data_IF_057315579140
#
_entry.id   IF_057315579140
#
_cell.length_a   1.000
_cell.length_b   1.000
_cell.length_c   1.000
_cell.angle_alpha   90.00
_cell.angle_beta   90.00
_cell.angle_gamma   90.00
#
_symmetry.space_group_name_H-M   'P 1'
#
loop_
_entity.id
_entity.type
_entity.pdbx_description
1 polymer ?
#
# COMPACT_ATOMS: atom_id res chain seq x y z
N UNK A 1 -4.09 -8.10 25.71
CA UNK A 1 -3.11 -6.69 25.73
C UNK A 1 -1.72 -7.53 26.72
N UNK A 2 -0.30 -7.69 25.98
CA UNK A 2 0.43 -8.21 26.63
C UNK A 2 1.45 -6.74 27.26
N UNK A 3 2.53 -7.37 28.35
CA UNK A 3 3.42 -6.21 29.06
C UNK A 3 4.06 -5.40 28.13
N UNK A 4 4.47 -5.92 26.91
CA UNK A 4 5.36 -4.90 25.88
C UNK A 4 3.84 -3.87 25.05
N UNK A 5 2.91 -4.29 24.67
CA UNK A 5 1.42 -3.77 24.40
C UNK A 5 1.18 -2.63 25.63
N UNK A 6 1.51 -3.00 26.74
CA UNK A 6 1.11 -1.93 27.38
C UNK A 6 2.38 -0.74 27.65
N UNK A 7 3.29 -1.19 27.50
CA UNK A 7 4.59 -0.07 27.56
C UNK A 7 4.57 0.82 26.50
N UNK A 8 4.31 0.18 25.14
CA UNK A 8 4.49 0.77 23.95
C UNK A 8 3.30 1.62 24.31
N UNK A 9 2.27 1.49 24.57
CA UNK A 9 0.91 2.18 23.96
C UNK A 9 1.00 3.18 25.91
N UNK A 10 1.51 3.37 26.37
CA UNK A 10 2.22 4.09 27.80
C UNK A 10 3.28 5.35 26.85
N UNK A 11 4.44 5.02 26.81
CA UNK A 11 5.47 5.49 26.16
C UNK A 11 5.03 6.79 24.71
N UNK A 12 4.06 5.94 23.76
CA UNK A 12 3.70 6.56 22.77
C UNK A 12 3.26 7.95 23.49
N UNK A 13 2.02 7.68 24.26
CA UNK A 13 1.73 9.03 24.51
C UNK A 13 2.30 10.51 25.38
N UNK A 14 3.65 9.57 26.48
CA UNK A 14 4.50 10.36 26.66
C UNK A 14 5.19 11.34 25.97
N UNK A 15 5.90 10.27 24.64
CA UNK A 15 7.01 10.67 23.15
C UNK A 15 5.96 11.24 22.58
N UNK A 16 4.78 11.92 22.65
CA UNK A 16 3.99 12.49 21.72
C UNK A 16 3.82 12.12 20.31
N UNK A 17 3.69 10.54 20.07
CA UNK A 17 3.87 9.69 18.93
C UNK A 17 3.06 8.93 18.26
N UNK A 18 2.48 9.24 17.33
CA UNK A 18 1.66 8.68 16.57
C UNK A 18 1.82 7.29 16.23
N UNK A 19 1.56 5.90 16.23
CA UNK A 19 1.89 4.90 15.67
C UNK A 19 0.17 4.59 14.32
N UNK A 20 1.16 4.17 13.07
CA UNK A 20 -0.01 3.79 11.70
C UNK A 20 0.68 2.70 11.44
N UNK A 21 0.01 1.56 11.25
CA UNK A 21 0.45 0.52 10.75
C UNK A 21 -0.72 -0.39 9.49
N UNK A 22 0.05 -0.68 8.38
CA UNK A 22 -0.69 -1.05 7.68
C UNK A 22 -1.27 -2.59 7.47
N UNK A 23 -2.47 -2.83 6.86
CA UNK A 23 -3.11 -3.76 7.33
C UNK A 23 -2.59 -5.35 7.16
N UNK A 24 -1.09 -5.48 6.37
CA UNK A 24 -0.41 -6.50 6.63
C UNK A 24 0.68 -6.83 7.53
N UNK A 25 0.78 -5.64 8.75
CA UNK A 25 1.20 -5.93 9.73
C UNK A 25 0.79 -6.99 10.39
N UNK A 26 1.67 -7.78 11.35
CA UNK A 26 1.30 -8.92 12.38
C UNK A 26 0.18 -8.30 13.49
N UNK A 27 -0.61 -8.52 13.58
CA UNK A 27 -2.35 -8.49 14.40
C UNK A 27 -1.79 -7.71 15.91
N UNK A 28 -0.47 -8.05 16.38
CA UNK A 28 0.07 -7.69 17.86
C UNK A 28 0.51 -5.84 17.77
N UNK A 29 0.94 -5.73 15.98
CA UNK A 29 1.42 -4.60 16.05
C UNK A 29 -0.04 -3.50 15.55
N UNK A 30 -0.92 -4.23 14.84
CA UNK A 30 -1.81 -3.98 14.49
C UNK A 30 -2.41 -3.03 15.76
N UNK A 31 -2.78 -3.76 16.86
CA UNK A 31 -3.13 -3.44 18.21
C UNK A 31 -2.60 -2.59 19.06
N UNK A 32 -1.69 -2.26 18.50
CA UNK A 32 -0.96 -0.82 19.20
C UNK A 32 -1.04 0.26 18.35
N UNK A 33 -1.21 0.17 17.07
CA UNK A 33 -1.65 1.22 16.10
C UNK A 33 -2.30 2.26 17.11
N UNK A 34 -2.63 3.45 16.29
CA UNK A 34 -3.57 4.67 16.25
C UNK A 34 -4.34 4.71 15.35
N UNK A 35 -3.96 3.95 14.10
CA UNK A 35 -4.75 3.79 12.94
C UNK A 35 -4.19 2.11 11.99
N UNK A 36 -5.10 2.12 11.57
CA UNK A 36 -4.71 0.72 11.01
C UNK A 36 -5.16 1.23 9.43
N UNK A 37 -4.69 0.53 8.03
CA UNK A 37 -5.11 1.17 7.08
C UNK A 37 -4.33 0.79 5.71
N UNK A 38 -4.93 1.10 4.78
CA UNK A 38 -4.07 0.89 3.30
C UNK A 38 -3.29 2.36 3.21
N UNK A 39 -2.42 2.44 2.20
CA UNK A 39 -1.30 3.37 2.39
C UNK A 39 -1.95 4.58 1.82
N UNK A 40 -3.71 4.82 1.63
CA UNK A 40 -4.24 6.07 1.21
C UNK A 40 -4.22 6.64 2.15
N UNK A 41 -5.04 5.98 3.20
CA UNK A 41 -5.63 5.92 4.47
C UNK A 41 -4.33 6.67 5.37
N UNK A 42 -3.39 5.95 5.55
CA UNK A 42 -2.15 6.03 6.43
C UNK A 42 -1.48 7.61 6.08
N UNK A 43 -1.35 7.59 4.73
CA UNK A 43 -0.64 8.96 4.44
C UNK A 43 -1.54 9.92 4.62
N UNK A 44 -3.03 10.38 4.46
CA UNK A 44 -4.09 10.72 5.11
C UNK A 44 -3.83 11.43 6.28
N UNK A 45 -4.25 10.19 7.26
CA UNK A 45 -3.69 10.37 8.51
C UNK A 45 -2.35 10.70 9.20
N UNK A 46 -1.87 10.44 8.07
CA UNK A 46 -0.45 11.39 8.63
C UNK A 46 -0.08 12.44 8.77
N UNK A 47 -0.41 12.87 7.45
CA UNK A 47 -0.58 14.50 6.56
C UNK A 47 -1.55 15.01 8.14
N UNK A 48 -3.02 14.55 8.84
CA UNK A 48 -3.71 14.83 9.76
C UNK A 48 -3.09 15.17 11.15
N UNK A 49 -2.01 14.86 11.30
CA UNK A 49 -1.12 13.99 12.66
C UNK A 49 -0.99 15.50 13.57
N UNK A 50 -1.60 15.13 14.39
CA UNK A 50 -0.90 16.68 15.46
C UNK A 50 0.09 16.42 16.89
N UNK A 51 0.43 14.79 16.34
CA UNK A 51 1.58 14.68 17.16
C UNK A 51 3.17 15.08 16.35
N UNK A 52 4.11 14.85 17.54
CA UNK A 52 5.28 15.69 16.50
C UNK A 52 6.11 14.58 16.28
N UNK A 53 5.76 13.16 16.51
CA UNK A 53 6.77 11.88 15.88
C UNK A 53 5.58 11.01 15.58
N UNK A 54 5.90 10.35 14.28
CA UNK A 54 5.43 9.21 13.68
C UNK A 54 6.20 8.16 13.14
N UNK A 55 5.18 6.57 13.75
CA UNK A 55 6.01 6.05 13.70
C UNK A 55 5.20 4.91 12.89
N UNK A 56 5.53 4.75 11.45
CA UNK A 56 5.59 4.07 10.50
C UNK A 56 4.88 2.52 10.28
N UNK A 57 4.50 1.63 10.87
CA UNK A 57 4.34 0.04 10.31
C UNK A 57 4.44 -0.19 9.33
N UNK A 58 5.12 -0.54 8.90
CA UNK A 58 4.90 -0.44 7.28
C UNK A 58 6.32 -1.15 6.09
N UNK A 59 6.13 -0.64 5.47
CA UNK A 59 7.73 -0.31 4.36
C UNK A 59 8.50 0.76 4.21
N UNK A 60 9.28 1.07 3.66
CA UNK A 60 10.09 2.32 3.74
C UNK A 60 9.35 2.89 2.97
N UNK A 61 9.11 3.07 1.59
CA UNK A 61 7.81 4.24 0.93
C UNK A 61 7.04 4.99 1.68
N UNK A 62 5.94 3.90 2.63
CA UNK A 62 4.98 4.36 3.29
C UNK A 62 5.82 5.51 3.95
N UNK A 63 6.66 4.90 5.18
CA UNK A 63 7.63 6.07 5.92
C UNK A 63 7.67 7.33 5.15
N UNK A 64 8.44 7.01 4.33
CA UNK A 64 9.19 8.46 3.03
C UNK A 64 7.89 9.32 3.09
N UNK A 65 6.32 8.63 2.55
CA UNK A 65 5.50 9.17 1.94
C UNK A 65 4.83 10.00 3.58
N UNK A 66 5.12 9.87 4.30
CA UNK A 66 4.65 10.15 6.08
C UNK A 66 5.88 11.36 6.19
N UNK A 67 7.32 11.12 5.88
CA UNK A 67 7.99 12.20 6.47
C UNK A 67 8.08 13.79 5.41
N UNK A 68 7.93 13.25 3.68
CA UNK A 68 7.57 14.05 2.87
C UNK A 68 6.14 15.14 3.24
N UNK A 69 4.87 14.07 3.82
CA UNK A 69 3.62 15.40 4.05
C UNK A 69 3.98 15.52 5.23
N UNK A 70 5.07 15.38 6.14
CA UNK A 70 5.15 15.87 7.25
C UNK A 70 6.43 16.34 7.67
N UNK A 71 7.23 17.53 6.88
CA UNK A 71 9.00 17.39 6.80
C UNK A 71 9.41 18.15 8.89
N UNK A 72 8.17 18.55 9.12
CA UNK A 72 8.66 18.95 10.80
C UNK A 72 8.60 18.29 11.63
N UNK A 73 7.85 17.03 11.31
CA UNK A 73 8.37 15.77 12.08
C UNK A 73 9.45 14.76 12.40
N UNK A 74 9.21 14.00 13.13
CA UNK A 74 10.20 13.07 13.26
C UNK A 74 9.29 12.11 12.79
N UNK A 75 10.03 10.99 11.88
CA UNK A 75 9.34 9.45 11.57
C UNK A 75 10.10 8.58 11.01
N UNK A 76 9.66 7.45 11.83
CA UNK A 76 9.94 6.62 11.81
C UNK A 76 9.47 5.23 11.16
N UNK A 77 10.83 4.44 10.51
CA UNK A 77 10.70 2.74 9.70
C UNK A 77 11.34 2.07 11.06
N UNK A 78 10.45 1.67 11.75
CA UNK A 78 10.86 0.64 12.49
C UNK A 78 11.98 -0.56 12.45
N UNK A 79 12.08 -1.13 11.00
CA UNK A 79 13.10 -1.84 10.74
C UNK A 79 13.46 -1.24 8.85
N UNK A 80 15.11 -0.34 9.13
CA UNK A 80 15.22 -0.06 8.35
C UNK A 80 15.27 -0.80 7.21
N UNK A 81 15.51 -1.94 6.81
CA UNK A 81 15.82 -2.75 5.77
C UNK A 81 14.29 -3.48 5.15
N UNK A 82 13.41 -3.11 5.80
CA UNK A 82 11.70 -3.37 5.79
C UNK A 82 11.79 -2.74 4.03
N UNK A 83 11.64 -3.22 2.66
CA UNK A 83 11.81 -2.34 1.80
C UNK A 83 10.42 -2.76 1.00
N UNK A 84 10.66 -2.65 -0.45
CA UNK A 84 9.26 -2.99 -1.20
C UNK A 84 9.83 -3.25 -2.93
N UNK A 85 10.25 -4.78 -3.00
CA UNK A 85 10.78 -4.90 -4.61
C UNK A 85 10.26 -4.52 -5.32
N UNK A 86 8.72 -4.30 -5.57
CA UNK A 86 8.10 -3.07 -6.83
C UNK A 86 8.81 -2.01 -6.60
N UNK A 87 8.74 -1.31 -5.47
CA UNK A 87 9.11 -0.06 -5.25
C UNK A 87 11.01 0.43 -5.82
N UNK A 88 11.44 -1.06 -5.72
CA UNK A 88 13.03 -1.00 -6.46
C UNK A 88 13.17 -1.20 -7.69
N UNK A 89 11.98 -1.78 -8.52
CA UNK A 89 11.99 -1.96 -10.04
C UNK A 89 12.11 -0.87 -10.76
N UNK A 90 12.50 0.47 -10.15
CA UNK A 90 12.08 1.95 -11.22
C UNK A 90 13.09 2.81 -10.23
N UNK A 91 13.59 3.80 -10.98
CA UNK A 91 14.69 4.86 -10.56
C UNK A 91 13.79 5.83 -11.19
N UNK A 92 14.31 7.00 -10.68
CA UNK A 92 13.84 8.58 -11.05
C UNK A 92 14.51 9.15 -12.59
N UNK A 93 15.54 8.19 -12.87
CA UNK A 93 16.01 8.52 -14.51
C UNK A 93 15.33 7.69 -15.46
N UNK A 94 14.91 5.87 -15.01
CA UNK A 94 13.84 5.48 -16.05
C UNK A 94 12.69 6.47 -16.13
N UNK A 95 11.72 7.04 -15.36
CA UNK A 95 10.90 8.20 -15.39
C UNK A 95 11.06 9.02 -16.25
N UNK A 96 12.11 9.96 -16.06
CA UNK A 96 13.06 10.90 -16.96
C UNK A 96 13.07 10.67 -18.34
N UNK A 97 13.68 9.12 -18.70
CA UNK A 97 13.73 8.76 -19.97
C UNK A 97 12.40 8.55 -20.95
N UNK A 98 11.31 8.03 -19.86
CA UNK A 98 10.26 7.74 -20.59
C UNK A 98 9.28 9.26 -20.73
N UNK A 99 9.77 10.35 -19.73
CA UNK A 99 8.82 11.82 -20.23
C UNK A 99 9.85 12.10 -21.58
N UNK A 100 11.03 12.26 -21.91
CA UNK A 100 11.20 12.11 -22.75
C UNK A 100 10.98 11.33 -24.48
N UNK A 101 10.94 10.00 -24.40
CA UNK A 101 10.02 9.33 -25.09
C UNK A 101 8.64 9.94 -25.30
N UNK A 102 7.73 10.08 -24.60
CA UNK A 102 6.24 10.60 -24.38
C UNK A 102 6.37 11.84 -23.84
N UNK A 103 6.20 12.92 -24.84
CA UNK A 103 6.97 14.08 -23.91
C UNK A 103 4.96 14.81 -23.55
N UNK A 104 4.04 14.12 -24.13
CA UNK A 104 2.70 14.91 -23.82
C UNK A 104 2.01 13.79 -22.72
N UNK A 105 2.65 12.93 -22.16
CA UNK A 105 2.04 12.16 -21.62
C UNK A 105 2.22 12.66 -19.94
N UNK A 106 1.46 12.16 -18.85
CA UNK A 106 1.71 12.40 -17.94
C UNK A 106 2.13 11.11 -16.89
N UNK A 107 2.76 11.37 -16.00
CA UNK A 107 3.42 10.28 -15.32
C UNK A 107 2.23 10.58 -13.84
N UNK A 108 1.48 9.28 -14.11
CA UNK A 108 1.14 8.81 -12.46
C UNK A 108 2.13 7.78 -11.70
N UNK A 109 2.15 8.06 -11.22
CA UNK A 109 3.20 6.98 -9.66
C UNK A 109 2.43 6.87 -8.76
N UNK A 110 2.12 5.45 -8.97
CA UNK A 110 2.04 4.03 -7.74
C UNK A 110 2.84 4.65 -6.44
N UNK A 111 2.04 5.35 -5.17
CA UNK A 111 2.90 5.48 -4.02
C UNK A 111 4.48 4.71 -3.62
N UNK A 112 4.02 3.30 -4.06
CA UNK A 112 4.91 1.81 -3.85
C UNK A 112 5.87 2.35 -4.95
N UNK A 113 6.86 3.49 -4.50
CA UNK A 113 7.83 4.01 -5.21
C UNK A 113 8.48 5.03 -4.55
N UNK A 114 10.07 4.97 -4.87
CA UNK A 114 10.74 5.82 -3.35
C UNK A 114 10.21 7.40 -3.76
N UNK A 115 11.22 8.20 -2.95
CA UNK A 115 10.95 9.64 -2.97
C UNK A 115 11.41 10.42 -4.10
N UNK A 116 12.54 9.71 -4.27
CA UNK A 116 12.77 10.12 -6.08
C UNK A 116 11.89 9.99 -6.95
N UNK A 117 11.67 8.63 -6.99
CA UNK A 117 10.28 8.59 -8.05
C UNK A 117 9.07 9.40 -8.19
N UNK A 118 8.89 9.60 -6.77
CA UNK A 118 7.52 10.45 -6.70
C UNK A 118 7.98 11.84 -7.10
N UNK A 119 9.52 12.49 -6.73
CA UNK A 119 9.67 13.49 -6.98
C UNK A 119 9.68 14.37 -8.51
N UNK A 120 9.91 13.22 -9.66
CA UNK A 120 9.94 13.45 -11.01
C UNK A 120 8.42 12.86 -11.44
N UNK A 121 7.43 12.89 -10.52
CA UNK A 121 5.90 12.54 -11.32
C UNK A 121 4.96 13.19 -11.22
N UNK A 122 3.86 13.95 -11.97
CA UNK A 122 3.05 14.72 -12.07
C UNK A 122 1.66 14.53 -10.71
N UNK A 123 1.67 13.14 -10.75
CA UNK A 123 0.17 13.02 -9.38
C UNK A 123 0.86 11.36 -8.93
N UNK A 124 0.82 11.15 -7.31
CA UNK A 124 0.77 10.05 -7.15
C UNK A 124 -0.55 9.34 -7.14
N UNK A 125 -0.74 7.89 -7.04
CA UNK A 125 -1.97 7.14 -6.94
C UNK A 125 -2.08 5.84 -5.91
N UNK A 126 -2.75 5.25 -5.20
CA UNK A 126 -3.09 3.94 -4.40
C UNK A 126 -3.92 3.19 -5.69
N UNK A 127 -3.69 2.28 -5.15
CA UNK A 127 -5.34 1.14 -5.60
C UNK A 127 -6.47 1.45 -5.68
N UNK A 128 -6.73 2.23 -4.63
CA UNK A 128 -7.96 2.81 -4.58
C UNK A 128 -8.38 3.95 -4.92
N UNK A 129 -7.46 4.63 -5.47
CA UNK A 129 -7.79 6.02 -6.66
C UNK A 129 -6.93 5.94 -7.35
N UNK A 130 -6.18 5.53 -8.57
CA UNK A 130 -5.57 5.20 -9.22
C UNK A 130 -6.74 5.55 -10.68
N UNK A 131 -7.98 4.83 -10.22
CA UNK A 131 -9.02 5.46 -11.33
C UNK A 131 -9.17 6.63 -11.37
N UNK A 132 -9.52 7.12 -10.57
CA UNK A 132 -10.28 8.50 -10.12
C UNK A 132 -8.79 9.69 -10.59
N UNK A 133 -7.52 9.19 -10.02
CA UNK A 133 -6.60 9.64 -10.46
C UNK A 133 -6.59 10.38 -12.28
N UNK A 134 -6.11 9.17 -12.50
CA UNK A 134 -5.92 9.01 -14.09
C UNK A 134 -7.25 9.85 -15.12
N UNK A 135 -8.48 9.68 -14.38
CA UNK A 135 -9.62 10.64 -15.25
C UNK A 135 -9.53 11.36 -15.02
N UNK A 136 -8.86 12.05 -13.82
CA UNK A 136 -8.90 13.80 -13.74
C UNK A 136 -8.26 14.35 -14.20
N UNK A 137 -6.80 13.75 -15.04
CA UNK A 137 -5.66 14.35 -15.62
C UNK A 137 -6.20 14.85 -17.33
N UNK A 138 -6.02 15.97 -17.82
CA UNK A 138 -6.13 16.40 -19.50
C UNK A 138 -5.56 15.31 -19.86
N UNK A 139 -4.89 14.83 -19.83
CA UNK A 139 -3.68 14.17 -20.98
C UNK A 139 -4.22 13.06 -21.75
N UNK A 140 -4.46 13.01 -22.38
CA UNK A 140 -4.65 11.42 -23.04
C UNK A 140 -3.41 10.52 -22.75
N UNK A 141 -2.54 10.25 -22.97
CA UNK A 141 -1.54 9.61 -22.91
C UNK A 141 -1.14 9.37 -21.56
N UNK A 142 -0.64 8.58 -20.44
CA UNK A 142 -0.93 8.46 -19.16
C UNK A 142 1.03 7.04 -19.04
N UNK A 143 1.78 7.91 -18.51
CA UNK A 143 2.67 6.80 -18.13
C UNK A 143 2.33 6.55 -16.72
N UNK A 144 2.18 5.16 -16.56
CA UNK A 144 1.69 4.39 -15.08
C UNK A 144 2.81 3.67 -14.59
N UNK A 145 3.27 4.13 -13.61
CA UNK A 145 4.50 3.23 -13.17
C UNK A 145 4.53 3.07 -11.52
N UNK A 146 5.06 1.98 -10.78
CA UNK A 146 5.88 1.36 -11.37
C UNK A 146 4.86 -0.01 -11.78
N UNK A 147 3.80 -0.49 -11.33
CA UNK A 147 3.19 -1.83 -11.63
C UNK A 147 2.34 -2.00 -12.45
N UNK A 148 2.96 -3.20 -13.42
CA UNK A 148 2.22 -3.46 -14.70
C UNK A 148 0.54 -3.61 -14.81
N UNK A 149 0.67 -4.31 -13.68
CA UNK A 149 -1.10 -5.43 -13.68
C UNK A 149 -1.83 -4.15 -12.96
N UNK A 150 -1.65 -2.80 -12.41
CA UNK A 150 -2.55 -2.77 -11.93
C UNK A 150 -2.68 -1.47 -12.86
N UNK A 151 -1.26 -0.69 -13.43
CA UNK A 151 -1.58 0.07 -14.43
C UNK A 151 -2.67 -0.67 -15.75
N UNK A 152 -2.63 -2.35 -16.16
CA UNK A 152 -3.16 -2.93 -17.38
C UNK A 152 -4.51 -2.71 -16.35
N UNK A 153 -5.34 -2.70 -15.23
CA UNK A 153 -6.14 -3.38 -14.16
C UNK A 153 -7.11 -1.62 -14.99
N UNK A 154 -6.47 -0.69 -14.85
CA UNK A 154 -6.37 0.68 -14.87
C UNK A 154 -6.88 0.78 -16.60
N UNK A 155 -5.84 0.61 -17.35
CA UNK A 155 -6.23 0.57 -18.31
C UNK A 155 -7.99 0.14 -18.77
N UNK A 156 -8.14 -1.07 -18.43
CA UNK A 156 -9.48 -1.28 -18.79
C UNK A 156 -10.51 -0.74 -17.77
N UNK A 157 -10.69 -0.06 -16.87
CA UNK A 157 -11.20 0.93 -16.68
C UNK A 157 -11.73 1.94 -17.58
N UNK A 158 -10.63 2.88 -17.84
CA UNK A 158 -10.77 4.04 -18.53
C UNK A 158 -10.41 3.89 -19.98
N UNK A 159 -10.71 3.05 -20.60
CA UNK A 159 -10.12 2.86 -21.95
C UNK A 159 -10.60 4.63 -23.05
N UNK A 160 -10.85 5.29 -22.46
CA UNK A 160 -10.56 7.13 -23.55
C UNK A 160 -9.30 7.48 -23.21
N UNK A 161 -8.38 6.79 -22.17
CA UNK A 161 -6.82 7.29 -21.64
C UNK A 161 -5.61 6.12 -22.65
N UNK A 162 -4.66 5.93 -23.19
CA UNK A 162 -3.81 5.27 -23.52
C UNK A 162 -2.91 5.51 -22.74
N UNK A 163 -3.05 4.15 -21.65
CA UNK A 163 -1.92 4.02 -20.58
C UNK A 163 -0.95 3.29 -21.15
N UNK A 164 0.60 3.74 -21.05
CA UNK A 164 2.30 3.45 -21.40
C UNK A 164 2.35 2.83 -19.91
N UNK A 165 2.31 1.40 -19.99
CA UNK A 165 2.68 1.09 -18.67
C UNK A 165 4.46 0.14 -18.53
N UNK A 166 4.89 0.54 -17.78
CA UNK A 166 6.21 -0.05 -16.87
C UNK A 166 6.32 -1.34 -16.35
N UNK A 167 7.58 -2.00 -16.81
CA UNK A 167 7.15 -3.36 -16.73
C UNK A 167 7.47 -4.12 -15.67
N UNK A 168 7.50 -3.36 -14.11
CA UNK A 168 7.31 -3.60 -12.88
C UNK A 168 6.40 -4.21 -12.33
N UNK A 169 6.23 -5.06 -10.86
CA UNK A 169 5.42 -5.62 -10.95
C UNK A 169 5.31 -5.80 -8.99
N UNK A 170 4.79 -5.84 -8.24
CA UNK A 170 4.67 -7.07 -7.23
C UNK A 170 5.05 -8.50 -7.08
N UNK A 171 6.06 -8.63 -6.93
CA UNK A 171 6.27 -9.87 -7.02
C UNK A 171 5.81 -11.20 -6.16
N UNK A 172 5.21 -10.45 -4.94
CA UNK A 172 4.08 -11.76 -4.40
C UNK A 172 2.76 -11.49 -4.62
N UNK A 173 2.23 -10.65 -5.49
CA UNK A 173 0.69 -10.67 -6.07
C UNK A 173 1.24 -11.15 -8.06
N UNK A 174 2.33 -10.75 -8.67
CA UNK A 174 2.26 -11.63 -9.39
C UNK A 174 3.19 -12.90 -9.95
N UNK A 175 2.94 -13.74 -8.78
CA UNK A 175 3.41 -15.00 -8.32
C UNK A 175 2.05 -15.63 -8.47
N UNK A 176 0.92 -14.84 -8.15
CA UNK A 176 -0.37 -15.60 -8.27
C UNK A 176 -0.88 -16.05 -9.58
N UNK A 177 -1.25 -16.94 -9.68
CA UNK A 177 -1.63 -17.17 -11.48
C UNK A 177 -3.12 -17.70 -11.66
N UNK A 178 -3.70 -17.68 -12.55
CA UNK A 178 -5.22 -18.12 -13.09
C UNK A 178 -5.19 -19.60 -12.78
N UNK A 179 -4.37 -20.30 -12.76
CA UNK A 179 -4.76 -21.70 -12.31
C UNK A 179 -4.87 -22.05 -10.90
N UNK A 180 -3.67 -20.83 -9.82
CA UNK A 180 -4.27 -20.82 -8.55
C UNK A 180 -5.96 -20.50 -8.08
N UNK A 181 -6.22 -19.57 -8.84
CA UNK A 181 -7.69 -18.78 -8.67
C UNK A 181 -8.53 -20.15 -8.89
N UNK A 182 -8.19 -20.45 -10.10
CA UNK A 182 -8.85 -21.80 -10.61
C UNK A 182 -9.27 -22.96 -9.67
N UNK A 183 -8.35 -22.90 -9.06
CA UNK A 183 -7.99 -24.08 -8.24
C UNK A 183 -8.68 -23.83 -6.76
N UNK A 184 -8.46 -22.66 -6.28
CA UNK A 184 -9.22 -22.06 -4.74
C UNK A 184 -10.50 -22.37 -5.46
N UNK A 185 -11.61 -21.66 -6.56
CA UNK A 185 -12.52 -21.66 -6.83
C UNK A 185 -13.67 -22.98 -6.92
N UNK A 186 -12.77 -24.23 -7.21
CA UNK A 186 -12.79 -25.98 -7.45
C UNK A 186 -12.53 -25.81 -5.84
N UNK A 187 -12.04 -25.91 -5.26
CA UNK A 187 -11.85 -26.48 -3.56
C UNK A 187 -13.42 -25.38 -2.65
N UNK A 188 -13.49 -23.96 -3.10
CA UNK A 188 -14.21 -23.31 -1.97
C UNK A 188 -15.44 -23.23 -3.43
N UNK A 189 -16.51 -23.39 -4.06
CA UNK A 189 -17.42 -23.29 -5.34
C UNK A 189 -18.26 -22.17 -4.79
N UNK A 190 -19.00 -21.78 -3.55
CA UNK A 190 -19.74 -20.98 -2.86
C UNK A 190 -18.90 -19.86 -2.52
N UNK A 191 -17.69 -19.78 -2.06
CA UNK A 191 -16.95 -18.78 -1.71
C UNK A 191 -16.67 -17.30 -3.14
N UNK A 192 -16.57 -16.21 -2.71
CA UNK A 192 -16.49 -15.16 -3.37
C UNK A 192 -14.95 -14.76 -3.47
N UNK A 193 -14.17 -15.09 -4.73
CA UNK A 193 -13.03 -14.58 -5.13
C UNK A 193 -12.93 -13.01 -4.97
N UNK A 194 -12.27 -12.55 -3.65
CA UNK A 194 -11.86 -11.10 -3.68
C UNK A 194 -9.88 -10.73 -3.80
N UNK A 195 -9.88 -9.79 -5.03
CA UNK A 195 -8.52 -9.70 -5.21
C UNK A 195 -8.20 -8.52 -5.75
N UNK A 196 -6.89 -8.12 -5.29
CA UNK A 196 -6.04 -7.20 -5.50
C UNK A 196 -5.41 -6.49 -6.71
N UNK A 197 -5.25 -6.02 -7.55
CA UNK A 197 -5.66 -5.23 -9.13
C UNK A 197 -3.96 -5.39 -9.17
N UNK A 198 -3.06 -5.54 -7.90
CA UNK A 198 -1.48 -5.75 -8.25
C UNK A 198 -1.32 -7.73 -8.82
N UNK A 199 -2.41 -8.29 -8.89
CA UNK A 199 -2.40 -9.81 -9.07
C UNK A 199 -2.68 -9.65 -11.06
N UNK A 200 -1.77 -10.70 -11.49
CA UNK A 200 -1.65 -10.76 -12.96
C UNK A 200 -3.84 -10.79 -13.53
N UNK A 201 -3.49 -10.25 -14.41
CA UNK A 201 -4.80 -10.13 -15.60
C UNK A 201 -6.20 -11.36 -15.18
N UNK A 202 -5.16 -11.98 -15.52
CA UNK A 202 -5.98 -14.02 -15.72
C UNK A 202 -6.80 -14.18 -14.33
N UNK A 203 -6.19 -13.51 -13.20
CA UNK A 203 -6.67 -13.59 -11.21
C UNK A 203 -7.98 -12.77 -11.55
N UNK A 204 -7.29 -11.14 -12.25
CA UNK A 204 -8.34 -10.23 -11.78
C UNK A 204 -9.44 -10.51 -12.30
N UNK A 205 -9.77 -10.95 -13.67
CA UNK A 205 -10.47 -11.30 -14.77
C UNK A 205 -11.66 -12.69 -13.97
N UNK A 206 -11.19 -13.23 -13.27
CA UNK A 206 -11.57 -14.36 -12.58
C UNK A 206 -12.25 -14.09 -11.05
N UNK A 207 -12.01 -12.97 -10.76
CA UNK A 207 -12.42 -12.26 -9.46
C UNK A 207 -14.07 -11.78 -9.72
N UNK A 208 -14.28 -12.04 -8.58
CA UNK A 208 -15.89 -11.65 -8.30
C UNK A 208 -15.91 -10.26 -7.90
N UNK A 209 -14.67 -9.69 -7.22
CA UNK A 209 -14.43 -8.06 -6.65
C UNK A 209 -12.85 -8.06 -7.04
N UNK A 210 -12.31 -6.73 -8.06
CA UNK A 210 -10.96 -6.16 -8.30
C UNK A 210 -11.01 -5.10 -7.02
N UNK A 211 -10.18 -5.00 -6.11
CA UNK A 211 -9.88 -3.77 -5.75
C UNK A 211 -9.29 -3.69 -4.73
N UNK A 212 -8.91 -2.31 -3.79
CA UNK A 212 -8.21 -2.10 -2.54
C UNK A 212 -8.08 -2.96 -1.88
N UNK A 213 -7.05 -2.86 -0.71
CA UNK A 213 -7.25 -3.77 0.23
C UNK A 213 -8.39 -3.17 0.92
N UNK A 214 -8.31 -2.16 1.47
CA UNK A 214 -9.08 -1.30 2.06
C UNK A 214 -11.11 -2.01 1.20
N UNK A 215 -11.18 -1.40 0.13
CA UNK A 215 -12.22 -2.62 -0.97
C UNK A 215 -12.60 -3.75 -0.47
N UNK A 216 -11.35 -4.48 -0.17
CA UNK A 216 -11.75 -5.69 -0.41
C UNK A 216 -12.50 -6.06 1.48
N UNK A 217 -12.13 -5.60 2.46
CA UNK A 217 -12.31 -5.67 3.67
C UNK A 217 -13.86 -5.31 3.53
N UNK A 218 -13.58 -3.93 2.94
CA UNK A 218 -14.87 -3.55 2.95
C UNK A 218 -16.30 -4.49 2.23
N UNK A 219 -15.54 -5.05 1.42
CA UNK A 219 -16.90 -6.12 0.72
C UNK A 219 -17.11 -7.40 1.51
N UNK A 220 -15.96 -7.78 2.22
CA UNK A 220 -16.34 -8.92 3.20
C UNK A 220 -17.47 -8.24 4.25
N UNK A 221 -16.87 -7.54 5.00
CA UNK A 221 -17.70 -6.66 5.83
C UNK A 221 -19.27 -6.59 5.86
N UNK A 222 -19.42 -6.31 4.70
CA UNK A 222 -20.56 -6.25 3.86
C UNK A 222 -22.03 -7.58 4.00
N UNK A 223 -21.27 -8.60 4.12
CA UNK A 223 -21.87 -9.87 4.52
C UNK A 223 -20.96 -10.74 5.20
N UNK A 224 -21.09 -10.49 6.62
CA UNK A 224 -20.48 -10.96 7.64
C UNK A 224 -20.66 -12.61 8.11
N UNK A 225 -21.82 -12.91 7.38
CA UNK A 225 -21.48 -14.70 7.46
C UNK A 225 -21.38 -15.03 5.94
N UNK A 226 -20.42 -14.37 4.90
CA UNK A 226 -20.25 -15.02 3.52
C UNK A 226 -19.15 -15.85 3.34
N UNK A 227 -19.03 -16.33 2.46
CA UNK A 227 -17.87 -17.38 2.37
C UNK A 227 -16.47 -16.38 0.87
N UNK A 228 -15.33 -16.71 1.56
CA UNK A 228 -14.69 -15.64 0.54
C UNK A 228 -13.33 -16.31 0.13
N UNK A 229 -13.12 -16.11 -0.54
CA UNK A 229 -11.28 -16.17 -1.11
C UNK A 229 -10.46 -14.99 -1.12
N UNK A 230 -9.74 -15.03 -0.34
CA UNK A 230 -8.87 -13.53 -0.64
C UNK A 230 -8.08 -13.48 -1.36
N UNK A 231 -7.56 -12.91 -2.01
CA UNK A 231 -6.59 -12.57 -3.51
C UNK A 231 -5.99 -11.47 -2.98
N UNK A 232 -5.10 -11.48 -1.96
CA UNK A 232 -4.20 -10.46 -1.77
C UNK A 232 -3.52 -10.88 -0.35
N UNK A 233 -2.32 -10.50 0.27
CA UNK A 233 -1.26 -10.54 1.21
C UNK A 233 -1.93 -11.05 2.27
N UNK A 234 -2.11 -12.04 3.06
CA UNK A 234 -2.67 -12.92 3.77
C UNK A 234 -3.27 -12.12 5.10
N UNK A 235 -2.37 -11.19 5.74
CA UNK A 235 -2.74 -9.96 6.92
C UNK A 235 -3.70 -9.91 6.43
N UNK A 236 -4.54 -9.70 5.46
CA UNK A 236 -6.20 -9.10 5.49
C UNK A 236 -6.82 -10.28 5.61
N UNK A 237 -6.42 -11.93 5.33
CA UNK A 237 -7.24 -12.81 5.45
C UNK A 237 -7.21 -13.32 6.92
N UNK A 238 -6.21 -12.84 8.43
CA UNK A 238 -5.91 -12.67 9.55
C UNK A 238 -7.09 -11.83 9.71
N UNK A 239 -7.21 -10.57 9.76
CA UNK A 239 -8.24 -9.39 9.89
C UNK A 239 -9.15 -9.84 9.84
N UNK A 240 -9.66 -10.20 8.46
CA UNK A 240 -11.63 -11.08 8.41
C UNK A 240 -11.58 -12.17 9.01
N UNK A 241 -10.87 -13.08 9.53
CA UNK A 241 -11.00 -13.89 10.33
C UNK A 241 -11.26 -14.02 11.45
N UNK A 242 -10.59 -12.59 12.43
CA UNK A 242 -10.47 -11.90 13.37
C UNK A 242 -12.01 -10.80 13.73
N UNK A 243 -12.36 -10.34 12.88
CA UNK A 243 -13.20 -9.50 12.54
C UNK A 243 -14.89 -10.15 12.63
N UNK A 244 -14.97 -11.20 11.55
CA UNK A 244 -15.69 -12.00 10.87
C UNK A 244 -15.68 -13.33 11.16
N UNK A 245 -16.02 -13.89 12.57
CA UNK A 245 -15.70 -15.14 13.21
C UNK A 245 -17.06 -16.15 12.92
N UNK A 246 -17.68 -15.91 12.10
CA UNK A 246 -18.92 -16.54 11.10
C UNK A 246 -19.21 -16.63 9.27
N UNK A 247 -18.02 -15.93 9.39
CA UNK A 247 -17.74 -16.13 7.60
C UNK A 247 -16.38 -16.98 7.43
N UNK A 248 -16.24 -17.76 6.48
CA UNK A 248 -15.29 -18.89 6.19
C UNK A 248 -14.64 -17.92 5.14
N UNK A 249 -13.24 -17.88 5.61
CA UNK A 249 -11.99 -16.97 4.94
C UNK A 249 -11.01 -18.18 4.53
N UNK A 250 -10.82 -18.26 3.01
CA UNK A 250 -9.82 -18.79 2.95
C UNK A 250 -9.27 -17.90 2.13
N UNK A 251 -7.14 -17.97 2.18
CA UNK A 251 -6.62 -17.65 1.39
C UNK A 251 -6.44 -17.82 0.11
N UNK A 252 -6.07 -17.00 -0.88
CA UNK A 252 -6.06 -17.58 -2.14
C UNK A 252 -4.72 -18.55 -2.36
N UNK A 253 -3.89 -18.41 -1.29
CA UNK A 253 -2.56 -19.21 -1.64
C UNK A 253 -2.18 -19.06 -0.06
N UNK A 254 -1.71 -20.18 0.94
CA UNK A 254 -1.39 -19.63 1.80
C UNK A 254 0.28 -19.12 2.37
N UNK A 255 0.29 -19.01 1.16
CA UNK A 255 2.35 -18.43 1.26
C UNK A 255 2.19 -16.99 0.47
N UNK A 256 0.99 -16.40 0.24
CA UNK A 256 0.63 -15.27 -0.06
C UNK A 256 0.93 -13.71 1.06
N UNK A 257 2.49 -14.16 1.47
CA UNK A 257 3.06 -13.27 2.57
C UNK A 257 4.22 -12.12 2.27
N UNK A 258 4.03 -11.21 2.18
CA UNK A 258 4.74 -10.29 1.57
C UNK A 258 5.97 -10.32 3.12
N UNK A 259 7.29 -10.88 3.31
CA UNK A 259 7.92 -10.86 4.03
C UNK A 259 8.77 -9.45 4.81
N UNK A 260 8.88 -8.25 3.64
CA UNK A 260 8.93 -7.21 4.10
C UNK A 260 7.98 -6.50 5.04
N UNK A 261 6.70 -6.56 4.85
CA UNK A 261 5.54 -6.23 5.89
C UNK A 261 5.20 -6.93 7.09
N UNK A 262 5.96 -8.05 6.96
CA UNK A 262 6.04 -8.74 8.60
C UNK A 262 7.37 -8.88 9.04
N UNK A 263 8.47 -8.45 9.13
CA UNK A 263 9.29 -7.32 9.51
C UNK A 263 9.36 -6.76 10.79
N UNK A 264 8.72 -6.03 11.00
CA UNK A 264 8.70 -5.26 12.15
C UNK A 264 7.77 -5.83 13.34
N UNK A 265 8.10 -5.95 14.09
CA UNK A 265 7.55 -6.55 15.54
C UNK A 265 7.48 -5.04 16.84
N UNK A 266 6.83 -6.12 17.71
CA UNK A 266 6.57 -4.93 18.98
C UNK A 266 7.62 -4.44 19.32
N UNK A 267 8.80 -5.14 19.31
CA UNK A 267 9.80 -4.84 19.55
C UNK A 267 10.64 -3.56 19.11
N UNK A 268 10.39 -3.74 17.84
CA UNK A 268 10.92 -2.62 17.23
C UNK A 268 10.36 -1.41 16.99
N UNK A 269 9.13 -1.27 17.63
CA UNK A 269 8.47 -0.17 17.85
C UNK A 269 8.83 0.49 19.35
N UNK A 270 9.22 -0.61 20.02
CA UNK A 270 9.36 -0.05 21.58
C UNK A 270 10.84 0.93 21.24
N UNK A 271 11.76 0.21 20.47
CA UNK A 271 13.30 0.55 20.32
C UNK A 271 12.90 1.94 19.31
N UNK A 272 11.89 2.19 18.57
CA UNK A 272 12.00 3.89 18.44
C UNK A 272 11.20 4.43 19.49
N UNK A 273 10.55 4.46 20.29
CA UNK A 273 9.89 5.27 21.47
C UNK A 273 11.14 5.46 22.56
N UNK A 274 11.65 4.42 22.43
CA UNK A 274 13.31 4.72 23.47
C UNK A 274 14.27 5.39 23.25
N UNK A 275 14.17 5.91 21.34
CA UNK A 275 15.53 6.40 20.78
C UNK A 275 16.14 5.14 20.20
N UNK A 276 16.19 4.45 20.32
CA UNK A 276 17.55 3.24 19.54
C UNK A 276 17.03 3.44 18.23
N UNK A 277 16.01 3.49 17.65
CA UNK A 277 16.43 3.54 16.22
C UNK A 277 16.33 4.86 15.59
N UNK A 278 17.04 5.12 14.49
CA UNK A 278 17.37 6.48 13.57
C UNK A 278 15.90 6.43 12.80
N UNK A 279 15.37 8.17 13.00
CA UNK A 279 14.49 8.40 12.23
C UNK A 279 14.40 8.22 10.76
N UNK A 280 13.85 8.57 9.63
CA UNK A 280 13.99 8.52 8.66
C UNK A 280 14.62 9.98 7.93
N UNK A 281 15.50 9.78 7.30
CA UNK A 281 15.99 11.51 6.69
C UNK A 281 15.93 11.47 5.45
N UNK A 282 15.55 12.13 4.14
CA UNK A 282 15.06 12.22 2.62
C UNK A 282 16.01 13.34 2.48
N UNK A 283 16.80 14.04 1.16
CA UNK A 283 17.59 15.07 0.39
C UNK A 283 15.95 16.01 0.64
N UNK A 284 15.97 16.99 0.78
CA UNK A 284 15.38 18.47 1.02
C UNK A 284 15.02 18.57 -1.12
N UNK A 285 15.66 18.21 -2.09
CA UNK A 285 14.89 18.09 -3.40
C UNK A 285 13.71 17.29 -3.69
N UNK A 286 14.31 16.23 -3.19
CA UNK A 286 13.26 15.15 -3.09
C UNK A 286 12.41 15.17 -2.61
N UNK A 287 12.06 15.56 -0.82
CA UNK A 287 10.72 15.99 -0.51
C UNK A 287 9.86 17.11 -1.08
N UNK A 288 10.51 17.74 -1.71
CA UNK A 288 9.64 19.48 -2.32
C UNK A 288 9.02 18.50 -3.63
N UNK A 289 10.10 17.61 -4.23
CA UNK A 289 9.24 17.27 -5.68
C UNK A 289 7.85 16.14 -5.28
N UNK A 290 7.93 15.30 -4.47
CA UNK A 290 7.48 14.41 -4.18
C UNK A 290 6.04 14.68 -3.54
N UNK A 291 6.67 15.81 -2.74
CA UNK A 291 5.17 16.56 -1.49
C UNK A 291 3.99 17.27 -2.72
N UNK A 292 4.43 17.64 -4.26
CA UNK A 292 3.80 17.70 -4.95
C UNK A 292 2.95 16.83 -5.29
N UNK A 293 3.50 15.73 -5.92
CA UNK A 293 2.55 14.79 -6.54
C UNK A 293 1.89 13.76 -5.46
N UNK A 294 1.82 13.80 -4.31
CA UNK A 294 1.46 13.16 -2.85
C UNK A 294 -0.01 14.01 -2.60
N UNK A 295 0.35 15.28 -2.31
CA UNK A 295 -0.70 16.21 -2.41
C UNK A 295 -2.05 16.27 -3.35
N UNK A 296 -1.05 16.45 -5.04
CA UNK A 296 -2.61 16.11 -6.02
C UNK A 296 -3.29 15.03 -5.67
N UNK A 297 -2.37 13.80 -5.69
CA UNK A 297 -3.46 12.75 -5.22
C UNK A 297 -4.15 12.48 -3.71
N UNK A 298 -3.94 13.19 -2.47
CA UNK A 298 -4.98 13.60 -1.62
C UNK A 298 -6.03 14.46 -2.30
N UNK A 299 -5.62 15.64 -3.17
CA UNK A 299 -6.86 16.24 -3.48
C UNK A 299 -8.06 15.93 -4.85
N UNK A 300 -7.70 15.11 -5.15
CA UNK A 300 -8.36 14.31 -6.20
C UNK A 300 -9.30 12.83 -5.52
N UNK A 301 -8.22 12.59 -4.62
CA UNK A 301 -8.95 11.17 -3.96
C UNK A 301 -10.08 11.35 -2.94
#
# INVERSE_FOLDING_TARGET
MNELQSKILALKKERDCLILAHYYQPLDVQDIADAVGDSFALAKRAQSASQSGIIMCGVRFMAESAKILNPGKTVWLPVADAGCPMADTITADDVLALRKQYPEAAVVCYVNSTAAVKAVSDICCTSSSAEKVVRSLPNRQIIFVPDKNLGAYIAKQVPEKEIILYNGCCPIHDAVTGEHAAAARQAHPEARLLVHPECREEVSDAADYVGSTAGILDTARRTPEGSFIIGTENGVTDILRRELPQAHIFPLREDFVCADMKKTKLADVLDCLEGRRTPIELPQKEMDGARASLERMIAVS
#
